data_IF_006012632489
#
_entry.id   IF_006012632489
#
_cell.length_a   1.000
_cell.length_b   1.000
_cell.length_c   1.000
_cell.angle_alpha   90.00
_cell.angle_beta   90.00
_cell.angle_gamma   90.00
#
_symmetry.space_group_name_H-M   'P 1'
#
loop_
_entity.id
_entity.type
_entity.pdbx_description
1 polymer ?
#
# COMPACT_ATOMS: atom_id res chain seq x y z
N UNK A 1 -54.54 -21.95 54.72
CA UNK A 1 -53.57 -21.05 54.36
C UNK A 1 -53.14 -21.63 52.55
N UNK A 2 -53.36 -20.46 51.94
CA UNK A 2 -53.36 -21.36 50.31
C UNK A 2 -51.81 -19.92 49.96
N UNK A 3 -50.91 -20.88 49.59
CA UNK A 3 -49.69 -20.43 48.68
C UNK A 3 -50.06 -19.93 47.72
N UNK A 4 -50.24 -19.01 47.31
CA UNK A 4 -50.19 -18.45 45.62
C UNK A 4 -49.13 -18.40 45.18
N UNK A 5 -48.75 -19.65 43.80
CA UNK A 5 -47.65 -19.38 43.70
C UNK A 5 -47.16 -18.25 42.43
N UNK A 6 -46.68 -17.49 42.77
CA UNK A 6 -45.82 -16.40 41.81
C UNK A 6 -45.62 -16.72 40.64
N UNK A 7 -45.65 -16.79 39.10
CA UNK A 7 -44.82 -17.35 38.16
C UNK A 7 -43.55 -16.05 38.24
N UNK A 8 -42.26 -16.17 37.61
CA UNK A 8 -41.65 -15.73 37.78
C UNK A 8 -41.50 -15.35 36.46
N UNK A 9 -40.42 -13.75 36.11
CA UNK A 9 -41.10 -13.25 34.98
C UNK A 9 -40.39 -13.71 33.30
N UNK A 10 -40.89 -14.47 32.87
CA UNK A 10 -40.29 -14.56 31.56
C UNK A 10 -39.50 -13.12 30.56
N UNK A 11 -38.31 -13.03 31.01
CA UNK A 11 -37.22 -11.80 30.71
C UNK A 11 -37.62 -12.30 28.95
N UNK A 12 -38.21 -11.43 28.36
CA UNK A 12 -38.46 -11.96 26.65
C UNK A 12 -36.97 -12.08 26.09
N UNK A 13 -36.09 -13.04 26.03
CA UNK A 13 -34.86 -12.83 25.11
C UNK A 13 -34.89 -12.69 23.66
N UNK A 14 -36.27 -12.53 22.93
CA UNK A 14 -35.97 -11.70 21.86
C UNK A 14 -36.07 -10.34 21.42
N UNK A 15 -35.60 -9.77 22.61
CA UNK A 15 -35.37 -8.03 22.16
C UNK A 15 -33.81 -8.04 22.41
N UNK A 16 -33.04 -9.21 23.32
CA UNK A 16 -31.40 -8.73 23.15
C UNK A 16 -30.74 -9.52 21.88
N UNK A 17 -31.61 -9.95 21.14
CA UNK A 17 -30.83 -10.64 19.69
C UNK A 17 -30.39 -9.34 18.75
N UNK A 18 -31.24 -8.58 18.53
CA UNK A 18 -30.93 -7.29 18.01
C UNK A 18 -29.63 -6.58 18.33
N UNK A 19 -29.54 -6.03 19.33
CA UNK A 19 -28.59 -5.37 19.78
C UNK A 19 -27.38 -6.18 20.68
N UNK A 20 -27.79 -7.35 20.38
CA UNK A 20 -26.21 -7.90 19.66
C UNK A 20 -25.76 -8.41 18.87
N UNK A 21 -26.36 -8.47 17.57
CA UNK A 21 -25.73 -8.18 16.27
C UNK A 21 -25.69 -6.96 15.96
N UNK A 22 -26.23 -5.85 16.48
CA UNK A 22 -25.57 -4.53 16.31
C UNK A 22 -24.54 -4.32 16.63
N UNK A 23 -23.74 -4.66 17.78
CA UNK A 23 -22.84 -4.30 18.85
C UNK A 23 -21.48 -5.23 18.23
N UNK A 24 -22.03 -6.09 17.38
CA UNK A 24 -20.82 -7.31 16.69
C UNK A 24 -20.71 -6.55 15.13
N UNK A 25 -21.92 -6.04 14.34
CA UNK A 25 -21.45 -5.39 13.37
C UNK A 25 -20.04 -4.06 13.72
N UNK A 26 -20.74 -3.56 14.27
CA UNK A 26 -19.69 -2.38 15.10
C UNK A 26 -18.26 -2.44 15.70
N UNK A 27 -18.12 -3.73 15.99
CA UNK A 27 -16.80 -4.58 16.70
C UNK A 27 -16.27 -4.55 15.34
N UNK A 28 -16.89 -5.23 14.65
CA UNK A 28 -16.15 -5.65 13.25
C UNK A 28 -15.74 -4.30 12.23
N UNK A 29 -16.65 -4.22 11.98
CA UNK A 29 -16.07 -2.35 11.42
C UNK A 29 -14.94 -1.62 12.13
N UNK A 30 -15.00 -1.68 13.40
CA UNK A 30 -13.73 -1.06 14.21
C UNK A 30 -13.06 -1.90 13.82
N UNK A 31 -12.78 -3.45 14.28
CA UNK A 31 -11.30 -4.01 13.43
C UNK A 31 -11.16 -3.55 12.35
N UNK A 32 -12.02 -3.83 11.32
CA UNK A 32 -11.57 -3.89 9.75
C UNK A 32 -10.73 -2.42 9.57
N UNK A 33 -11.29 -1.21 10.40
CA UNK A 33 -10.55 -0.21 10.39
C UNK A 33 -9.27 0.14 10.84
N UNK A 34 -9.10 -0.42 12.13
CA UNK A 34 -8.12 -0.03 13.74
C UNK A 34 -7.28 -1.26 12.71
N UNK A 35 -7.58 -2.26 12.42
CA UNK A 35 -6.09 -2.86 11.84
C UNK A 35 -5.46 -2.59 10.89
N UNK A 36 -5.76 -2.05 9.75
CA UNK A 36 -5.06 -1.54 8.47
C UNK A 36 -4.35 -0.06 9.33
N UNK A 37 -5.73 0.58 10.02
CA UNK A 37 -4.38 1.45 10.89
C UNK A 37 -3.07 1.14 11.83
N UNK A 38 -3.71 0.84 12.49
CA UNK A 38 -2.50 -0.27 12.98
C UNK A 38 -1.56 -0.56 12.59
N UNK A 39 -1.81 -1.50 11.72
CA UNK A 39 -0.90 -2.13 10.40
C UNK A 39 0.04 -0.90 9.99
N UNK A 40 -0.53 0.41 9.75
CA UNK A 40 -0.12 1.78 8.75
C UNK A 40 0.83 2.01 9.34
N UNK A 41 0.24 2.09 10.85
CA UNK A 41 0.87 3.23 11.80
C UNK A 41 2.23 2.61 12.39
N UNK A 42 2.65 1.07 12.41
CA UNK A 42 3.25 0.03 13.26
C UNK A 42 4.47 -0.20 11.62
N UNK A 43 4.17 -0.33 10.72
CA UNK A 43 4.69 0.05 9.43
C UNK A 43 6.00 1.38 9.42
N UNK A 44 5.20 1.99 9.56
CA UNK A 44 5.93 3.79 9.65
C UNK A 44 6.79 3.73 11.09
N UNK A 45 6.12 3.38 11.92
CA UNK A 45 6.80 3.48 13.71
C UNK A 45 8.61 2.07 13.63
N UNK A 46 8.45 1.25 12.77
CA UNK A 46 9.29 0.28 12.86
C UNK A 46 10.27 1.16 11.53
N UNK A 47 10.10 1.82 10.49
CA UNK A 47 10.80 2.15 9.67
C UNK A 47 11.12 3.27 10.52
N UNK A 48 11.03 4.27 11.19
CA UNK A 48 11.99 5.11 12.17
C UNK A 48 12.33 4.77 13.06
N UNK A 49 12.42 3.31 13.83
CA UNK A 49 12.87 2.65 14.78
C UNK A 49 14.39 2.14 13.97
N UNK A 50 14.00 1.84 12.79
CA UNK A 50 15.34 1.12 12.00
C UNK A 50 15.96 2.39 11.73
N UNK A 51 15.77 3.45 11.17
CA UNK A 51 16.65 5.08 11.07
C UNK A 51 17.35 5.51 12.40
N UNK A 52 16.81 5.60 13.73
CA UNK A 52 17.61 6.08 14.49
C UNK A 52 18.60 5.47 15.36
N UNK A 53 19.08 4.00 14.78
CA UNK A 53 20.42 3.13 14.82
C UNK A 53 21.33 3.54 13.85
N UNK A 54 21.05 4.70 12.82
CA UNK A 54 21.94 4.55 11.96
C UNK A 54 22.07 6.24 12.03
N UNK A 55 22.94 6.82 12.64
CA UNK A 55 23.38 8.14 12.51
C UNK A 55 24.49 8.35 11.27
N UNK A 56 23.97 7.80 10.19
CA UNK A 56 24.31 8.35 8.75
C UNK A 56 22.81 8.58 7.81
N UNK A 57 23.28 10.14 7.78
CA UNK A 57 22.24 10.96 7.03
C UNK A 57 22.37 11.14 5.74
N UNK A 58 22.16 9.90 5.13
CA UNK A 58 22.08 9.54 4.35
C UNK A 58 20.91 9.08 3.25
N UNK A 59 20.48 9.49 1.73
CA UNK A 59 19.26 8.78 1.08
C UNK A 59 19.89 7.24 0.55
N UNK A 60 21.24 6.71 0.58
CA UNK A 60 21.70 5.95 0.22
C UNK A 60 21.32 4.29 0.94
N UNK A 61 20.89 4.25 2.28
CA UNK A 61 20.58 3.07 3.01
C UNK A 61 18.81 2.79 1.88
N UNK A 62 18.39 4.12 2.06
CA UNK A 62 17.20 3.81 1.70
C UNK A 62 17.11 3.59 -0.16
N UNK A 63 17.85 4.26 -0.63
CA UNK A 63 18.01 3.86 -2.06
C UNK A 63 18.55 2.60 -2.74
N UNK A 64 19.56 1.80 -1.78
CA UNK A 64 20.04 0.31 -1.75
C UNK A 64 18.96 -0.38 -1.14
N UNK A 65 17.92 0.08 -0.35
CA UNK A 65 16.86 -0.85 -0.20
C UNK A 65 15.67 -1.08 -1.61
N UNK A 66 15.70 0.06 -1.91
CA UNK A 66 14.71 0.08 -3.18
C UNK A 66 15.18 -0.49 -4.31
N UNK A 67 16.71 -0.37 -4.59
CA UNK A 67 17.06 -0.99 -5.54
C UNK A 67 16.94 -2.61 -5.55
N UNK A 68 17.36 -3.29 -4.29
CA UNK A 68 17.08 -4.71 -4.15
C UNK A 68 15.67 -5.02 -4.04
N UNK A 69 14.94 -3.66 -3.93
CA UNK A 69 13.56 -4.90 -3.92
C UNK A 69 12.94 -4.78 -5.23
N UNK A 70 13.44 -3.72 -6.30
CA UNK A 70 13.14 -3.65 -7.67
C UNK A 70 13.94 -4.99 -8.39
N UNK A 71 15.24 -5.35 -7.88
CA UNK A 71 16.07 -6.23 -9.01
C UNK A 71 15.52 -7.66 -8.26
N UNK A 72 15.13 -8.20 -6.80
CA UNK A 72 13.98 -8.88 -6.51
C UNK A 72 12.64 -9.37 -7.46
N UNK A 73 11.84 -8.02 -7.86
CA UNK A 73 10.93 -7.78 -8.05
C UNK A 73 11.15 -8.31 -10.15
N UNK A 74 11.96 -7.75 -10.54
CA UNK A 74 12.83 -8.05 -11.53
C UNK A 74 13.06 -9.88 -11.84
N UNK A 75 13.80 -10.31 -11.17
CA UNK A 75 14.25 -11.76 -10.95
C UNK A 75 12.80 -12.53 -10.96
N UNK A 76 11.68 -11.93 -10.17
CA UNK A 76 10.68 -13.06 -10.13
C UNK A 76 10.13 -12.94 -11.42
N UNK A 77 9.81 -12.11 -11.97
CA UNK A 77 9.22 -11.84 -13.04
C UNK A 77 9.91 -12.88 -14.23
N UNK A 78 11.11 -12.51 -14.37
CA UNK A 78 12.17 -13.14 -15.35
C UNK A 78 12.13 -15.07 -14.92
N UNK A 79 11.90 -15.20 -13.70
CA UNK A 79 11.91 -16.73 -13.58
C UNK A 79 10.07 -16.46 -13.90
N UNK A 80 9.19 -16.14 -14.19
CA UNK A 80 7.90 -16.55 -14.45
C UNK A 80 6.96 -16.81 -13.24
N UNK A 81 7.75 -15.84 -12.00
CA UNK A 81 6.62 -16.34 -10.62
C UNK A 81 5.91 -14.96 -10.81
N UNK A 82 6.34 -13.82 -11.48
CA UNK A 82 5.30 -12.45 -11.47
C UNK A 82 4.51 -12.62 -13.32
N UNK A 83 3.50 -12.61 -13.40
CA UNK A 83 2.99 -12.28 -14.43
C UNK A 83 3.45 -10.86 -14.96
N UNK A 84 3.03 -10.12 -16.14
CA UNK A 84 3.70 -8.73 -16.63
C UNK A 84 2.94 -7.92 -15.89
N UNK A 85 1.49 -7.63 -16.04
CA UNK A 85 0.93 -7.15 -15.18
C UNK A 85 1.37 -7.00 -13.92
N UNK A 86 1.49 -8.10 -12.79
CA UNK A 86 2.00 -8.13 -11.35
C UNK A 86 3.43 -7.37 -11.02
N UNK A 87 4.13 -7.98 -11.92
CA UNK A 87 5.35 -7.27 -12.45
C UNK A 87 5.80 -5.48 -12.44
N UNK A 88 4.91 -5.16 -12.93
CA UNK A 88 4.43 -3.73 -13.76
C UNK A 88 4.21 -2.88 -11.86
N UNK A 89 2.70 -3.94 -11.59
CA UNK A 89 2.44 -3.04 -10.41
C UNK A 89 3.54 -2.98 -9.15
N UNK A 90 4.49 -3.82 -8.76
CA UNK A 90 5.56 -4.47 -8.32
C UNK A 90 6.57 -3.07 -8.22
N UNK A 91 7.09 -2.92 -9.71
CA UNK A 91 7.78 -1.61 -10.20
C UNK A 91 6.89 -1.00 -9.44
N UNK A 92 6.52 -0.36 -10.30
CA UNK A 92 5.65 1.31 -9.68
C UNK A 92 5.03 1.36 -8.55
N UNK A 93 4.60 0.02 -7.84
CA UNK A 93 4.24 0.79 -5.86
C UNK A 93 5.84 0.41 -5.14
N UNK A 94 6.67 0.05 -5.30
CA UNK A 94 8.27 0.31 -4.74
C UNK A 94 8.88 1.81 -5.38
N UNK A 95 8.66 2.09 -6.18
CA UNK A 95 9.15 3.53 -7.01
C UNK A 95 8.01 4.38 -6.00
N UNK A 96 6.75 4.19 -5.91
CA UNK A 96 6.10 4.88 -5.17
C UNK A 96 6.60 5.05 -4.11
N UNK A 97 6.75 3.99 -3.81
CA UNK A 97 7.24 4.23 -1.77
C UNK A 97 8.78 5.12 -1.84
N UNK A 98 9.37 4.28 -2.53
CA UNK A 98 11.00 5.21 -2.88
C UNK A 98 10.91 6.56 -2.42
N UNK A 99 9.82 7.27 -3.36
CA UNK A 99 9.54 8.64 -4.01
C UNK A 99 8.78 9.09 -2.03
N UNK A 100 7.97 8.44 -1.79
CA UNK A 100 7.56 8.97 -0.79
C UNK A 100 8.07 9.16 0.62
N UNK A 101 9.16 8.43 0.72
CA UNK A 101 10.22 7.91 1.86
C UNK A 101 11.15 9.11 1.46
N UNK A 102 11.62 10.08 0.65
CA UNK A 102 12.91 10.97 0.26
C UNK A 102 11.73 12.30 0.35
N UNK A 103 10.73 11.85 -0.34
CA UNK A 103 10.14 13.46 -0.57
C UNK A 103 8.99 13.91 0.73
N UNK A 104 9.41 12.86 1.95
CA UNK A 104 8.39 12.98 2.75
C UNK A 104 6.49 13.47 2.26
N UNK A 105 6.18 12.84 1.21
CA UNK A 105 5.12 13.04 0.56
C UNK A 105 4.50 11.63 0.65
N UNK A 106 3.27 11.69 0.98
CA UNK A 106 2.49 10.32 0.36
C UNK A 106 2.18 10.13 -0.71
N UNK A 107 3.49 9.65 -1.86
CA UNK A 107 3.30 9.35 -2.76
C UNK A 107 2.62 8.35 -3.53
N UNK A 108 2.33 7.59 -2.47
CA UNK A 108 1.90 5.79 -2.59
C UNK A 108 0.43 6.30 -2.47
N UNK A 109 -0.46 7.24 -1.84
CA UNK A 109 -1.66 7.84 -1.69
C UNK A 109 -2.45 8.67 -2.87
N UNK A 110 -1.34 9.13 -3.80
CA UNK A 110 -1.67 9.98 -4.44
C UNK A 110 -2.35 9.08 -6.25
N UNK A 111 -3.34 9.21 -6.52
CA UNK A 111 -3.64 9.30 -8.17
C UNK A 111 -2.87 9.27 -9.10
N UNK A 112 -2.75 8.83 -10.19
CA UNK A 112 -2.26 9.23 -11.20
C UNK A 112 -2.83 10.08 -11.55
N UNK A 113 -3.66 11.08 -11.56
CA UNK A 113 -4.08 12.20 -12.01
C UNK A 113 -3.05 13.07 -11.13
N UNK A 114 -3.36 13.68 -9.93
CA UNK A 114 -2.56 14.16 -8.81
C UNK A 114 -0.98 13.88 -9.09
N UNK A 115 -0.55 12.76 -9.53
CA UNK A 115 1.17 12.49 -9.79
C UNK A 115 1.41 13.74 -10.95
N UNK A 116 0.40 13.48 -12.20
CA UNK A 116 0.66 13.76 -13.44
C UNK A 116 1.00 15.57 -12.95
N UNK A 117 -0.40 16.12 -12.07
CA UNK A 117 -0.51 17.46 -11.74
C UNK A 117 0.46 18.30 -10.90
N UNK A 118 0.73 16.93 -10.15
CA UNK A 118 2.48 17.62 -8.85
C UNK A 118 3.80 17.32 -10.20
N UNK A 119 3.72 16.53 -11.32
CA UNK A 119 5.04 16.37 -12.40
C UNK A 119 4.80 17.66 -12.72
N UNK A 120 3.82 18.73 -12.93
CA UNK A 120 3.95 19.97 -13.93
C UNK A 120 4.78 21.13 -13.23
N UNK A 121 4.98 21.06 -11.68
CA UNK A 121 5.36 21.78 -10.87
C UNK A 121 6.28 20.97 -9.92
N UNK A 122 6.89 19.79 -10.20
CA UNK A 122 8.35 19.41 -10.10
C UNK A 122 8.48 18.26 -11.01
N UNK A 123 9.45 18.74 -12.20
CA UNK A 123 9.62 17.73 -12.80
C UNK A 123 10.28 16.14 -13.14
N UNK A 124 11.06 16.41 -11.70
CA UNK A 124 11.38 15.23 -11.06
C UNK A 124 10.33 13.91 -11.05
N UNK A 125 9.06 14.72 -10.77
CA UNK A 125 7.81 13.48 -10.85
C UNK A 125 7.24 12.82 -12.10
N UNK A 126 7.77 13.05 -13.45
CA UNK A 126 7.62 13.03 -14.22
C UNK A 126 7.76 11.87 -15.04
N UNK A 127 8.70 11.20 -14.69
CA UNK A 127 9.03 9.45 -15.03
C UNK A 127 8.19 8.89 -13.85
N UNK A 128 7.86 9.15 -13.17
CA UNK A 128 7.04 8.56 -11.55
C UNK A 128 5.84 8.18 -12.32
N UNK A 129 5.42 9.28 -13.08
CA UNK A 129 3.77 9.19 -13.50
C UNK A 129 4.23 8.15 -14.70
N UNK A 130 4.95 8.41 -15.53
CA UNK A 130 4.94 7.82 -16.82
C UNK A 130 4.90 6.04 -16.03
N UNK A 131 5.75 5.71 -15.33
CA UNK A 131 5.85 4.46 -14.85
C UNK A 131 4.85 4.16 -13.85
N UNK A 132 3.94 4.59 -13.49
CA UNK A 132 2.78 4.44 -12.58
C UNK A 132 1.58 4.05 -14.08
N UNK A 133 1.66 5.12 -15.14
CA UNK A 133 0.30 5.26 -16.35
C UNK A 133 0.86 3.59 -16.34
N UNK A 134 1.89 3.28 -17.29
CA UNK A 134 2.26 1.75 -17.77
C UNK A 134 1.24 1.03 -16.81
N UNK A 135 1.43 1.01 -15.38
CA UNK A 135 1.21 -0.21 -14.51
C UNK A 135 -0.61 -0.04 -14.54
N UNK A 136 -0.81 1.07 -14.78
CA UNK A 136 -2.78 1.74 -14.88
C UNK A 136 -3.06 1.53 -16.07
N UNK A 137 -2.65 1.16 -17.09
CA UNK A 137 -3.10 0.60 -18.31
C UNK A 137 -2.80 -0.53 -18.56
N UNK A 138 -2.12 -1.64 -17.91
CA UNK A 138 -1.92 -2.76 -17.81
C UNK A 138 -2.91 -3.16 -17.29
N UNK A 139 -3.31 -2.86 -16.02
CA UNK A 139 -4.37 -3.54 -14.88
C UNK A 139 -5.70 -3.28 -15.31
N UNK A 140 -6.02 -1.70 -15.70
CA UNK A 140 -7.21 -1.31 -16.14
C UNK A 140 -8.03 -1.23 -17.61
N UNK A 141 -6.85 -0.73 -18.41
CA UNK A 141 -7.44 -0.43 -19.44
C UNK A 141 -7.30 -1.97 -20.66
N UNK A 142 -7.29 -2.85 -19.99
CA UNK A 142 -6.68 -4.05 -20.65
C UNK A 142 -6.10 -3.68 -21.95
N UNK A 143 -4.73 -3.01 -22.24
CA UNK A 143 -3.77 -2.83 -22.92
C UNK A 143 -2.87 -4.02 -23.16
N UNK A 144 -2.17 -5.15 -23.94
CA UNK A 144 -1.64 -5.76 -24.23
C UNK A 144 -0.25 -5.19 -23.12
N UNK A 145 0.37 -5.99 -22.05
CA UNK A 145 1.55 -5.41 -21.84
C UNK A 145 2.74 -6.53 -22.96
N UNK A 146 3.63 -6.22 -23.19
CA UNK A 146 4.98 -6.69 -23.67
C UNK A 146 6.08 -6.74 -22.92
N UNK A 147 6.69 -7.75 -23.16
CA UNK A 147 8.20 -7.96 -22.20
C UNK A 147 8.69 -6.83 -21.50
N UNK A 148 9.03 -6.16 -23.47
CA UNK A 148 9.69 -5.14 -23.53
C UNK A 148 9.32 -4.06 -22.12
N UNK A 149 7.91 -3.76 -22.61
CA UNK A 149 7.88 -2.46 -21.65
C UNK A 149 7.64 -3.16 -20.19
N UNK A 150 7.85 -4.14 -19.81
CA UNK A 150 7.93 -4.21 -18.18
C UNK A 150 9.71 -4.12 -18.33
N UNK A 151 10.43 -4.74 -18.98
CA UNK A 151 12.25 -4.52 -19.29
C UNK A 151 12.10 -2.91 -18.46
N UNK A 152 11.81 -2.16 -19.82
CA UNK A 152 12.04 -1.14 -20.02
C UNK A 152 11.29 -0.01 -18.58
N UNK A 153 10.40 -0.46 -18.06
CA UNK A 153 9.42 0.20 -17.12
C UNK A 153 10.56 -0.21 -15.49
N UNK A 154 11.02 -1.32 -15.61
CA UNK A 154 12.01 -1.33 -14.60
C UNK A 154 13.67 -0.93 -14.82
N UNK A 155 14.16 -0.54 -16.25
CA UNK A 155 15.18 0.37 -16.23
C UNK A 155 14.91 1.77 -15.55
N UNK A 156 13.63 2.09 -15.44
CA UNK A 156 13.62 4.09 -16.06
C UNK A 156 13.64 3.73 -14.12
N UNK A 157 12.77 2.93 -13.47
CA UNK A 157 12.79 2.82 -12.19
C UNK A 157 13.95 3.31 -11.14
N UNK A 158 14.79 2.26 -11.71
CA UNK A 158 16.05 1.96 -11.02
C UNK A 158 16.66 3.29 -11.58
N UNK A 159 16.81 4.01 -12.61
CA UNK A 159 17.36 5.22 -13.45
C UNK A 159 16.82 6.55 -12.39
N UNK A 160 15.62 6.29 -11.98
CA UNK A 160 14.55 7.06 -10.90
C UNK A 160 15.88 7.17 -9.73
N UNK A 161 15.87 6.06 -9.16
CA UNK A 161 15.93 5.63 -7.75
C UNK A 161 17.77 6.18 -7.75
N UNK A 162 18.17 5.91 -8.46
CA UNK A 162 19.59 6.24 -8.60
C UNK A 162 20.20 7.32 -8.94
N UNK A 163 19.17 8.25 -9.68
CA UNK A 163 20.02 9.95 -9.62
C UNK A 163 18.96 10.63 -8.90
N UNK A 164 17.97 10.22 -8.11
CA UNK A 164 16.88 10.84 -7.11
C UNK A 164 18.23 11.61 -5.83
N UNK A 165 18.39 13.17 -5.99
CA UNK A 165 18.69 13.72 -4.60
C UNK A 165 18.40 14.08 -3.56
#
# INVERSE_FOLDING_TARGET
MRFAAETPPHINDAEAAPVIWLICGVAALVVAIAVPLAVALWRRHRYRIEQSVGTGDGIEPVRRRYLDGLARAQKLWQGGELTAPEALESCSGLLRQFIGVVTDTDVAALTLEELRSRAMLRPELEPVAGIVDHGYQARFAGRPVDDDLVASAFADARKVIEEWD
#
